data_IF_750310853835
#
_entry.id   IF_750310853835
#
_cell.length_a   1.000
_cell.length_b   1.000
_cell.length_c   1.000
_cell.angle_alpha   90.00
_cell.angle_beta   90.00
_cell.angle_gamma   90.00
#
_symmetry.space_group_name_H-M   'P 1'
#
loop_
_entity.id
_entity.type
_entity.pdbx_description
1 polymer ?
#
# COMPACT_ATOMS: atom_id res chain seq x y z
N UNK A 1 -14.97 37.98 -18.72
CA UNK A 1 -15.17 37.93 -17.68
C UNK A 1 -15.67 36.67 -16.62
N UNK A 2 -15.89 35.84 -16.89
CA UNK A 2 -15.15 34.54 -16.17
C UNK A 2 -13.65 34.24 -15.78
N UNK A 3 -13.31 34.49 -16.62
CA UNK A 3 -11.53 34.24 -16.55
C UNK A 3 -11.27 34.85 -15.24
N UNK A 4 -10.88 35.68 -15.32
CA UNK A 4 -11.07 37.12 -14.16
C UNK A 4 -11.82 36.93 -12.74
N UNK A 5 -12.93 36.49 -12.69
CA UNK A 5 -14.01 35.71 -11.51
C UNK A 5 -12.80 34.68 -10.71
N UNK A 6 -12.46 33.53 -11.90
CA UNK A 6 -11.33 32.31 -10.91
C UNK A 6 -10.51 32.47 -11.27
N UNK A 7 -9.78 33.35 -11.55
CA UNK A 7 -8.69 33.92 -11.22
C UNK A 7 -8.68 34.31 -9.74
N UNK A 8 -9.41 35.46 -9.43
CA UNK A 8 -9.26 36.12 -7.92
C UNK A 8 -10.39 35.44 -7.32
N UNK A 9 -10.87 34.06 -7.60
CA UNK A 9 -11.32 33.11 -6.49
C UNK A 9 -10.37 32.09 -6.20
N UNK A 10 -9.47 32.34 -6.99
CA UNK A 10 -8.05 31.02 -6.59
C UNK A 10 -7.19 31.69 -5.79
N UNK A 11 -7.20 33.60 -6.11
CA UNK A 11 -6.44 34.04 -5.35
C UNK A 11 -6.81 34.52 -3.91
N UNK A 12 -7.91 34.51 -4.11
CA UNK A 12 -8.47 34.93 -2.54
C UNK A 12 -8.82 33.57 -2.02
N UNK A 13 -8.28 32.34 -2.64
CA UNK A 13 -8.68 30.99 -1.76
C UNK A 13 -6.71 30.70 -1.42
N UNK A 14 -6.26 31.23 -2.58
CA UNK A 14 -4.46 31.32 -1.55
C UNK A 14 -4.27 32.14 -0.42
N UNK A 15 -5.06 33.39 -0.48
CA UNK A 15 -4.93 34.38 0.24
C UNK A 15 -5.36 34.42 1.52
N UNK A 16 -6.75 33.36 1.81
CA UNK A 16 -6.58 33.01 3.10
C UNK A 16 -6.54 31.78 3.42
N UNK A 17 -5.93 30.80 2.53
CA UNK A 17 -5.04 29.24 3.17
C UNK A 17 -4.07 29.79 3.10
N UNK A 18 -3.37 30.05 4.29
CA UNK A 18 -1.74 30.67 4.44
C UNK A 18 -1.15 29.33 3.81
N UNK A 19 -0.58 29.21 3.34
CA UNK A 19 1.07 28.02 3.17
C UNK A 19 1.22 27.33 4.22
N UNK A 20 1.01 26.32 4.16
CA UNK A 20 1.29 25.21 5.53
C UNK A 20 2.55 25.12 5.18
N UNK A 21 3.44 25.69 6.40
CA UNK A 21 4.96 24.78 5.67
C UNK A 21 4.97 23.99 6.47
N UNK A 22 4.36 23.53 7.68
CA UNK A 22 4.55 21.74 8.28
C UNK A 22 3.12 21.18 8.58
N UNK A 23 3.57 20.12 8.61
CA UNK A 23 2.63 19.10 9.27
C UNK A 23 2.32 19.64 11.05
N UNK A 24 2.76 19.94 11.69
CA UNK A 24 2.54 20.72 13.16
C UNK A 24 1.55 22.17 13.22
N UNK A 25 1.51 22.67 11.85
CA UNK A 25 1.17 23.70 11.48
C UNK A 25 -0.34 23.43 10.86
N UNK A 26 -0.41 22.62 9.84
CA UNK A 26 -1.64 21.13 9.91
C UNK A 26 -2.30 20.87 11.10
N UNK A 27 -1.90 19.98 11.80
CA UNK A 27 -2.54 19.52 12.77
C UNK A 27 -2.92 20.61 14.02
N UNK A 28 -2.39 21.57 13.92
CA UNK A 28 -3.29 22.76 14.70
C UNK A 28 -4.56 23.30 14.17
N UNK A 29 -4.56 23.73 12.92
CA UNK A 29 -5.85 24.61 12.46
C UNK A 29 -6.70 23.35 11.92
N UNK A 30 -6.21 21.90 12.33
CA UNK A 30 -7.46 20.93 12.01
C UNK A 30 -8.28 20.30 13.25
N UNK A 31 -7.74 21.19 14.14
CA UNK A 31 -8.62 20.49 15.77
C UNK A 31 -10.09 21.47 15.68
N UNK A 32 -10.05 22.27 14.78
CA UNK A 32 -11.52 23.02 14.45
C UNK A 32 -12.74 22.96 13.31
N UNK A 33 -12.34 22.14 12.60
CA UNK A 33 -13.20 21.94 11.21
C UNK A 33 -13.59 20.53 11.05
N UNK A 34 -14.61 20.56 11.66
CA UNK A 34 -15.92 19.30 11.63
C UNK A 34 -16.69 19.08 9.85
N UNK A 35 -15.56 19.56 8.96
CA UNK A 35 -15.86 19.57 7.63
C UNK A 35 -14.78 19.42 6.62
N UNK A 36 -14.02 18.14 6.87
CA UNK A 36 -12.88 17.85 5.95
C UNK A 36 -13.41 16.71 5.23
N UNK A 37 -14.98 16.47 5.27
CA UNK A 37 -15.76 15.38 4.60
C UNK A 37 -14.94 15.82 3.06
N UNK A 38 -14.95 16.41 2.50
CA UNK A 38 -14.55 16.58 0.86
C UNK A 38 -13.56 15.97 0.53
N UNK A 39 -12.47 16.58 1.36
CA UNK A 39 -10.74 16.43 0.87
C UNK A 39 -10.61 15.13 1.34
N UNK A 40 -11.38 14.59 2.90
CA UNK A 40 -11.00 13.27 3.05
C UNK A 40 -11.97 12.64 2.08
N UNK A 41 -12.51 12.66 1.45
CA UNK A 41 -14.13 11.89 0.49
C UNK A 41 -13.35 12.09 -0.65
N UNK A 42 -12.49 13.14 -1.21
CA UNK A 42 -11.71 12.90 -2.40
C UNK A 42 -10.44 12.25 -2.16
N UNK A 43 -9.84 12.35 -1.08
CA UNK A 43 -8.60 11.51 -0.70
C UNK A 43 -9.16 9.85 -0.16
N UNK A 44 -10.10 9.63 0.14
CA UNK A 44 -10.23 8.72 1.51
C UNK A 44 -12.28 8.03 1.09
N UNK A 45 -11.97 6.82 -0.09
CA UNK A 45 -12.49 5.78 1.02
C UNK A 45 -11.31 4.88 1.64
N UNK A 46 -10.34 4.99 0.76
CA UNK A 46 -9.20 3.83 0.51
C UNK A 46 -7.98 4.02 0.73
N UNK A 47 -7.48 5.22 0.66
CA UNK A 47 -6.19 5.52 0.83
C UNK A 47 -5.73 6.02 2.35
N UNK A 48 -6.26 6.08 3.31
CA UNK A 48 -6.00 6.46 4.40
C UNK A 48 -6.00 5.29 5.52
N UNK A 49 -5.19 5.15 5.92
CA UNK A 49 -4.33 3.92 6.95
C UNK A 49 -4.16 4.51 8.41
N UNK A 50 -4.26 3.86 9.36
CA UNK A 50 -3.69 4.48 10.93
C UNK A 50 -2.06 4.40 10.86
N UNK A 51 -1.42 3.56 9.68
CA UNK A 51 -0.42 2.93 9.74
C UNK A 51 0.74 4.28 9.06
N UNK A 52 -0.49 5.39 8.47
CA UNK A 52 0.70 6.68 8.30
C UNK A 52 2.08 7.14 9.29
N UNK A 53 1.41 6.99 10.47
CA UNK A 53 2.76 7.38 11.53
C UNK A 53 3.44 6.40 12.29
N UNK A 54 4.23 6.76 12.87
CA UNK A 54 5.14 5.69 13.18
C UNK A 54 4.68 5.22 14.49
N UNK A 55 3.85 6.07 15.54
CA UNK A 55 3.67 5.74 16.74
C UNK A 55 2.79 4.48 16.54
N UNK A 56 1.77 4.28 15.46
CA UNK A 56 0.75 3.23 14.90
C UNK A 56 1.34 1.60 14.17
N UNK A 57 2.71 2.44 13.83
CA UNK A 57 2.94 1.38 13.07
C UNK A 57 4.20 0.59 14.16
N UNK A 58 4.65 1.09 15.32
CA UNK A 58 5.22 0.09 16.68
C UNK A 58 3.98 0.27 17.52
N UNK A 59 2.84 0.56 17.49
CA UNK A 59 1.75 -0.36 18.20
C UNK A 59 1.05 -1.43 17.72
N UNK A 60 1.63 -1.92 16.26
CA UNK A 60 1.12 -3.31 15.76
C UNK A 60 1.87 -4.16 16.02
N UNK A 61 3.16 -3.89 16.15
CA UNK A 61 4.48 -4.89 17.12
C UNK A 61 3.88 -5.03 18.41
N UNK A 62 3.43 -4.15 19.55
CA UNK A 62 3.43 -4.36 20.63
C UNK A 62 2.01 -5.17 20.87
N UNK A 63 0.80 -4.48 20.42
CA UNK A 63 -0.81 -5.36 20.51
C UNK A 63 0.11 -6.89 20.14
N UNK A 64 0.65 -7.37 19.15
CA UNK A 64 0.82 -8.80 18.86
C UNK A 64 2.65 -9.19 19.14
N UNK A 65 2.70 -10.76 19.04
CA UNK A 65 3.34 -11.15 19.58
C UNK A 65 4.81 -11.26 18.33
N UNK A 66 5.57 -10.05 18.51
CA UNK A 66 6.34 -9.98 17.14
C UNK A 66 7.35 -11.39 17.68
N UNK A 67 8.14 -12.05 16.72
CA UNK A 67 8.93 -13.29 17.13
C UNK A 67 10.27 -12.75 17.50
N UNK A 68 10.94 -11.99 16.64
CA UNK A 68 12.08 -11.14 16.71
C UNK A 68 12.60 -10.17 18.26
N UNK A 69 12.05 -10.30 19.31
CA UNK A 69 12.13 -9.32 20.40
C UNK A 69 13.60 -9.52 20.71
N UNK A 70 14.46 -10.63 20.25
CA UNK A 70 15.57 -10.34 21.16
C UNK A 70 16.56 -10.36 20.55
N UNK A 71 16.07 -9.75 18.37
CA UNK A 71 17.14 -9.70 17.62
C UNK A 71 17.25 -8.05 18.03
N UNK A 72 18.26 -7.57 17.95
CA UNK A 72 19.13 -6.18 18.31
C UNK A 72 18.57 -5.04 16.57
N UNK A 73 18.54 -5.82 15.68
CA UNK A 73 18.24 -5.86 14.56
C UNK A 73 16.88 -5.40 14.13
N UNK A 74 16.09 -6.49 14.28
CA UNK A 74 15.09 -6.30 14.15
C UNK A 74 13.99 -5.93 15.77
N UNK A 75 14.00 -4.69 16.31
CA UNK A 75 13.32 -4.51 17.36
C UNK A 75 12.02 -3.50 16.72
N UNK A 76 11.08 -3.93 17.49
CA UNK A 76 9.93 -3.22 16.91
C UNK A 76 10.22 -1.78 16.53
N UNK A 77 10.68 -0.96 17.44
CA UNK A 77 11.25 0.29 16.52
C UNK A 77 11.80 0.94 15.58
N UNK A 78 12.80 0.08 15.00
CA UNK A 78 13.45 0.14 14.30
C UNK A 78 12.78 -0.59 12.85
N UNK A 79 11.85 -1.24 13.10
CA UNK A 79 10.95 -2.00 12.36
C UNK A 79 9.73 -0.79 11.65
N UNK A 80 9.14 -0.38 12.65
CA UNK A 80 8.48 1.11 12.56
C UNK A 80 9.32 2.30 11.95
N UNK A 81 10.25 2.23 12.72
CA UNK A 81 11.32 3.34 11.78
C UNK A 81 11.11 3.21 10.08
N UNK A 82 11.68 2.28 9.59
CA UNK A 82 11.84 1.40 8.67
C UNK A 82 10.87 1.60 7.55
N UNK A 83 9.46 2.00 8.23
CA UNK A 83 8.29 2.40 7.95
C UNK A 83 6.78 0.69 7.88
N UNK A 84 7.39 -0.40 8.20
CA UNK A 84 6.55 -1.33 8.65
C UNK A 84 5.71 -1.44 9.53
N UNK A 85 4.73 -2.08 9.55
CA UNK A 85 3.64 -2.06 10.74
C UNK A 85 4.04 -4.02 10.64
N UNK A 86 3.37 -4.18 11.60
CA UNK A 86 3.60 -6.47 12.03
C UNK A 86 1.88 -6.60 11.37
N UNK A 87 1.81 -7.54 10.60
CA UNK A 87 0.84 -7.90 9.68
C UNK A 87 0.63 -9.24 9.53
N UNK A 88 0.75 -10.30 10.34
CA UNK A 88 1.44 -11.47 10.35
C UNK A 88 0.26 -12.25 9.71
N UNK A 89 0.26 -13.31 8.44
CA UNK A 89 -0.61 -14.38 8.34
C UNK A 89 -0.64 -15.32 8.66
N UNK A 90 -1.48 -16.53 8.22
CA UNK A 90 -1.02 -17.82 8.82
C UNK A 90 0.23 -18.83 8.61
N UNK A 91 0.48 -17.75 7.01
CA UNK A 91 1.69 -19.10 6.59
C UNK A 91 2.88 -18.07 7.07
N UNK A 92 2.71 -16.82 7.50
CA UNK A 92 3.99 -15.70 7.49
C UNK A 92 3.88 -14.82 9.25
N UNK A 93 4.81 -15.52 9.66
CA UNK A 93 3.95 -15.23 11.31
C UNK A 93 5.04 -14.35 11.67
N UNK A 94 5.78 -13.62 10.90
CA UNK A 94 7.10 -12.38 10.91
C UNK A 94 6.59 -11.33 9.88
N UNK A 95 5.43 -11.34 9.46
CA UNK A 95 5.26 -10.79 8.51
C UNK A 95 5.22 -9.14 8.90
N UNK A 96 5.27 -8.37 8.01
CA UNK A 96 5.07 -7.01 7.99
C UNK A 96 5.21 -6.16 6.48
N UNK A 97 4.34 -5.16 6.67
CA UNK A 97 4.13 -4.57 5.78
C UNK A 97 4.12 -3.07 5.25
N UNK A 98 4.51 -2.27 4.36
CA UNK A 98 4.49 -0.97 4.37
C UNK A 98 3.11 -0.21 3.64
N UNK A 99 2.90 0.98 4.84
CA UNK A 99 1.79 1.18 4.34
C UNK A 99 1.45 2.02 3.52
N UNK A 100 2.81 2.83 2.75
CA UNK A 100 3.13 2.99 1.59
C UNK A 100 3.08 2.40 0.09
N UNK A 101 3.68 1.54 -0.14
CA UNK A 101 4.09 0.74 -0.85
C UNK A 101 3.31 -0.64 -0.97
N UNK A 102 2.58 -0.72 0.02
CA UNK A 102 2.08 -2.22 0.37
C UNK A 102 2.86 -3.54 0.16
N UNK A 103 3.84 -3.50 -0.09
CA UNK A 103 4.91 -4.51 0.28
C UNK A 103 5.08 -5.47 1.44
N UNK A 104 5.02 -6.37 1.69
CA UNK A 104 4.85 -7.37 2.82
C UNK A 104 6.08 -8.21 2.48
N UNK A 105 7.08 -8.29 3.67
CA UNK A 105 8.45 -8.52 3.70
C UNK A 105 8.25 -9.82 5.07
N UNK A 106 8.70 -11.08 5.05
CA UNK A 106 8.40 -12.10 5.59
C UNK A 106 9.74 -13.31 6.02
N UNK A 107 10.36 -14.13 6.65
CA UNK A 107 11.43 -14.63 7.02
C UNK A 107 12.59 -13.71 7.47
N UNK A 108 12.08 -12.60 8.32
CA UNK A 108 13.41 -12.06 8.68
C UNK A 108 14.53 -12.84 8.95
N UNK A 109 15.95 -12.29 9.58
CA UNK A 109 17.14 -13.24 9.79
C UNK A 109 17.45 -11.91 11.07
N UNK A 110 17.92 -12.74 11.99
CA UNK A 110 18.71 -11.44 13.21
C UNK A 110 20.38 -10.80 12.69
N UNK A 111 20.63 -10.80 11.43
CA UNK A 111 21.53 -9.86 10.62
C UNK A 111 21.23 -8.59 9.37
N UNK A 112 19.27 -9.27 9.42
CA UNK A 112 18.71 -7.71 8.29
C UNK A 112 19.27 -6.53 9.05
N UNK A 113 19.42 -5.62 8.20
CA UNK A 113 18.79 -4.09 8.32
C UNK A 113 17.31 -3.85 7.48
N UNK A 114 16.22 -3.79 8.65
CA UNK A 114 14.79 -3.16 7.58
C UNK A 114 14.90 -1.79 6.41
N UNK A 115 15.49 -1.12 6.90
CA UNK A 115 16.03 0.01 6.42
C UNK A 115 16.40 -0.26 4.64
N UNK A 116 17.55 -1.13 4.62
CA UNK A 116 18.22 -1.71 3.93
C UNK A 116 17.17 -2.59 2.82
N UNK A 117 16.30 -3.48 3.66
CA UNK A 117 15.89 -4.27 3.24
C UNK A 117 14.54 -3.84 2.59
N UNK A 118 13.94 -2.75 3.21
CA UNK A 118 12.68 -2.10 2.34
C UNK A 118 13.45 -1.26 0.78
N UNK A 119 14.62 -0.39 1.26
CA UNK A 119 15.26 0.18 0.30
C UNK A 119 15.74 -0.74 -1.27
N UNK A 120 16.24 -2.31 -0.79
CA UNK A 120 16.41 -3.48 -1.74
C UNK A 120 15.41 -3.53 -2.83
N UNK A 121 14.02 -3.64 -2.67
CA UNK A 121 13.37 -3.55 -3.06
C UNK A 121 12.92 -3.02 -4.22
N UNK A 122 13.22 -3.22 -5.76
CA UNK A 122 12.81 -2.70 -7.26
C UNK A 122 12.13 -2.06 -7.05
N UNK A 123 10.71 -1.55 -6.52
CA UNK A 123 10.11 -0.79 -6.77
C UNK A 123 10.00 0.09 -6.08
N UNK A 124 10.33 1.55 -6.32
CA UNK A 124 10.85 2.55 -5.83
C UNK A 124 9.87 3.29 -4.30
N UNK A 125 10.19 3.14 -3.41
CA UNK A 125 9.10 3.41 -2.38
C UNK A 125 9.66 5.23 -2.00
N UNK A 126 8.95 6.16 -2.07
CA UNK A 126 8.98 7.10 -1.56
C UNK A 126 9.67 7.43 -0.61
N UNK A 127 8.54 6.80 0.62
CA UNK A 127 8.92 6.56 2.04
C UNK A 127 10.36 5.95 1.68
N UNK A 128 11.12 4.84 1.84
CA UNK A 128 12.59 4.46 1.66
C UNK A 128 13.06 5.48 1.14
N UNK A 129 13.02 6.21 0.67
CA UNK A 129 14.22 7.11 0.00
C UNK A 129 13.73 8.82 0.41
N UNK A 130 12.81 8.88 0.65
CA UNK A 130 12.64 9.74 1.73
C UNK A 130 13.58 10.45 2.73
N UNK A 131 14.21 9.52 3.41
CA UNK A 131 15.60 10.23 4.72
C UNK A 131 15.25 11.46 5.45
N UNK A 132 13.91 11.64 5.85
CA UNK A 132 13.79 12.42 6.87
C UNK A 132 12.82 11.82 7.71
N UNK A 133 12.95 12.15 9.28
CA UNK A 133 12.12 12.02 10.65
C UNK A 133 10.82 12.66 10.17
N UNK A 134 9.39 12.13 10.32
CA UNK A 134 8.14 12.25 10.31
C UNK A 134 7.94 13.90 10.85
N UNK A 135 8.31 14.41 12.06
CA UNK A 135 8.33 15.85 12.23
C UNK A 135 9.11 16.86 11.29
N UNK A 136 9.76 16.40 10.09
CA UNK A 136 10.46 17.40 9.25
C UNK A 136 9.55 16.91 7.56
N UNK A 137 9.06 16.10 7.65
CA UNK A 137 7.82 16.13 6.26
C UNK A 137 7.17 17.54 5.99
N UNK A 138 7.48 17.44 4.95
CA UNK A 138 6.34 18.99 4.26
C UNK A 138 5.07 18.44 3.71
N UNK A 139 4.68 19.49 3.69
CA UNK A 139 3.19 18.98 2.92
C UNK A 139 3.41 18.15 1.72
N UNK A 140 3.97 18.24 0.84
CA UNK A 140 4.52 17.90 0.19
C UNK A 140 4.78 16.41 -0.31
N UNK A 141 6.08 16.18 0.74
CA UNK A 141 6.02 14.98 1.17
C UNK A 141 4.98 14.13 1.36
N UNK A 142 4.19 14.56 2.36
CA UNK A 142 2.70 14.27 3.03
C UNK A 142 2.23 13.37 1.86
N UNK A 143 2.04 14.46 0.24
CA UNK A 143 1.05 14.23 -0.47
C UNK A 143 1.52 12.94 -1.46
N UNK A 144 2.86 13.42 -1.22
CA UNK A 144 3.64 12.47 -2.05
C UNK A 144 3.34 10.84 -1.57
N UNK A 145 3.62 10.57 -0.16
CA UNK A 145 3.39 9.46 0.21
C UNK A 145 1.74 8.73 0.32
N UNK A 146 0.89 10.14 0.14
CA UNK A 146 -0.07 9.52 0.22
C UNK A 146 -0.71 9.03 -1.16
N UNK A 147 -0.16 9.79 -1.88
CA UNK A 147 -0.19 9.67 -3.98
C UNK A 147 0.40 7.90 -4.10
N UNK A 148 1.36 7.70 -3.47
CA UNK A 148 2.08 6.56 -3.80
C UNK A 148 1.65 5.21 -3.39
N UNK A 149 1.08 5.32 -2.19
CA UNK A 149 -0.20 4.43 -1.28
C UNK A 149 -1.15 4.41 -2.33
N UNK A 150 -1.86 5.17 -2.83
CA UNK A 150 -2.96 5.34 -3.59
C UNK A 150 -2.52 4.33 -5.31
N UNK A 151 -1.59 4.80 -5.90
CA UNK A 151 -1.00 4.07 -6.77
C UNK A 151 -0.70 2.15 -6.72
N UNK A 152 -0.29 2.07 -5.32
CA UNK A 152 -0.19 0.98 -4.78
C UNK A 152 -1.33 0.25 -4.96
N UNK A 153 -2.31 0.81 -4.08
CA UNK A 153 -3.79 -0.26 -4.15
C UNK A 153 -4.34 -0.07 -5.90
N UNK A 154 -4.15 0.77 -6.68
CA UNK A 154 -4.67 0.46 -7.96
C UNK A 154 -3.73 -0.31 -8.49
N UNK A 155 -2.80 -0.86 -8.51
CA UNK A 155 -1.53 -1.82 -8.87
C UNK A 155 -1.86 -2.98 -8.46
N UNK A 156 -2.20 -3.23 -6.91
CA UNK A 156 -3.06 -4.39 -6.39
C UNK A 156 -4.35 -4.72 -6.75
N UNK A 157 -5.41 -3.80 -6.88
CA UNK A 157 -6.47 -4.38 -7.86
C UNK A 157 -5.99 -4.77 -8.88
N UNK A 158 -5.54 -4.10 -9.62
CA UNK A 158 -5.41 -4.32 -11.36
C UNK A 158 -4.79 -5.83 -11.41
N UNK A 159 -3.37 -6.49 -10.70
CA UNK A 159 -3.15 -7.25 -10.21
C UNK A 159 -4.11 -8.74 -10.09
N UNK A 160 -4.66 -8.22 -9.06
CA UNK A 160 -5.77 -9.66 -8.86
C UNK A 160 -6.90 -9.57 -9.78
N UNK A 161 -7.42 -8.59 -10.54
CA UNK A 161 -8.42 -8.79 -11.45
C UNK A 161 -7.47 -9.54 -12.61
N UNK A 162 -5.95 -9.45 -13.11
CA UNK A 162 -5.28 -9.91 -13.99
C UNK A 162 -5.29 -11.40 -13.71
N UNK A 163 -5.38 -12.02 -12.36
CA UNK A 163 -5.20 -13.30 -11.55
C UNK A 163 -6.53 -13.95 -12.16
N UNK A 164 -8.23 -13.28 -11.30
CA UNK A 164 -9.07 -13.58 -11.46
C UNK A 164 -9.10 -14.18 -13.06
N UNK A 165 -8.81 -13.03 -14.56
CA UNK A 165 -9.08 -13.57 -15.61
C UNK A 165 -8.47 -14.77 -16.21
N UNK A 166 -6.94 -14.79 -15.28
CA UNK A 166 -6.05 -16.11 -15.73
C UNK A 166 -6.70 -17.26 -15.41
N UNK A 167 -7.42 -17.48 -13.89
CA UNK A 167 -7.90 -18.34 -13.50
C UNK A 167 -9.23 -18.99 -13.94
N UNK A 168 -10.11 -17.74 -14.82
CA UNK A 168 -11.23 -18.03 -15.72
C UNK A 168 -10.78 -18.46 -17.28
N UNK A 169 -10.19 -17.81 -18.26
CA UNK A 169 -9.12 -18.36 -18.96
C UNK A 169 -9.05 -20.10 -18.99
N UNK A 170 -7.81 -20.11 -17.81
CA UNK A 170 -7.81 -21.86 -17.60
C UNK A 170 -9.29 -22.81 -17.54
N UNK A 171 -9.95 -22.12 -16.25
CA UNK A 171 -11.15 -22.92 -16.47
C UNK A 171 -12.02 -23.07 -17.49
N UNK A 172 -11.53 -21.93 -19.03
CA UNK A 172 -12.50 -22.28 -20.03
C UNK A 172 -11.80 -23.27 -20.90
N UNK A 173 -10.18 -23.23 -21.15
CA UNK A 173 -9.39 -24.22 -21.63
C UNK A 173 -9.80 -25.59 -21.26
N UNK A 174 -9.79 -25.66 -20.15
CA UNK A 174 -10.63 -27.52 -19.64
C UNK A 174 -11.35 -27.75 -20.23
N UNK A 175 -12.34 -26.72 -20.28
CA UNK A 175 -13.56 -27.04 -20.83
C UNK A 175 -13.83 -27.14 -22.23
N UNK A 176 -12.59 -26.93 -23.21
CA UNK A 176 -12.68 -27.12 -24.10
C UNK A 176 -11.68 -28.24 -24.80
N UNK A 177 -11.03 -28.67 -24.23
CA UNK A 177 -10.15 -30.26 -23.83
C UNK A 177 -10.85 -30.98 -23.65
N UNK A 178 -12.02 -30.89 -22.94
CA UNK A 178 -12.61 -32.06 -22.97
C UNK A 178 -14.14 -31.98 -24.26
N UNK A 179 -13.95 -31.23 -24.81
CA UNK A 179 -14.72 -31.06 -26.10
C UNK A 179 -14.41 -31.67 -26.98
N UNK A 180 -12.63 -31.17 -27.22
CA UNK A 180 -12.16 -31.93 -28.64
C UNK A 180 -11.53 -33.24 -28.28
N UNK A 181 -11.73 -33.80 -27.14
CA UNK A 181 -11.69 -35.46 -26.60
C UNK A 181 -12.45 -36.06 -27.13
N UNK A 182 -13.63 -35.64 -26.35
CA UNK A 182 -15.32 -36.25 -27.03
C UNK A 182 -15.38 -36.32 -28.18
N UNK A 183 -15.17 -35.22 -29.69
CA UNK A 183 -15.26 -35.55 -30.61
C UNK A 183 -14.44 -36.36 -31.41
N UNK A 184 -13.49 -36.93 -30.78
CA UNK A 184 -12.27 -37.76 -30.98
C UNK A 184 -13.15 -39.30 -31.52
N UNK A 185 -12.79 -39.66 -32.88
CA UNK A 185 -13.71 -40.67 -33.34
C UNK A 185 -13.31 -42.59 -32.67
N UNK A 186 -14.63 -42.82 -31.77
CA UNK A 186 -13.93 -44.24 -31.39
C UNK A 186 -13.51 -45.17 -32.54
N UNK A 187 -12.02 -45.61 -31.94
CA UNK A 187 -11.67 -46.70 -32.82
C UNK A 187 -12.63 -47.88 -32.88
N UNK A 188 -13.30 -47.77 -34.26
CA UNK A 188 -14.19 -49.08 -34.17
C UNK A 188 -13.71 -50.23 -34.24
N UNK A 189 -13.52 -51.30 -33.21
CA UNK A 189 -12.33 -52.71 -33.09
C UNK A 189 -13.50 -53.74 -34.16
N UNK A 190 -13.15 -53.59 -35.17
CA UNK A 190 -13.36 -54.87 -36.47
C UNK A 190 -13.30 -56.39 -35.62
N UNK A 191 -14.21 -57.07 -35.17
CA UNK A 191 -14.23 -58.23 -34.89
C UNK A 191 -13.47 -58.81 -35.76
N UNK A 192 -12.87 -59.97 -36.22
CA UNK A 192 -12.41 -61.00 -37.05
C UNK A 192 -13.63 -61.96 -36.79
N UNK A 193 -14.15 -62.70 -38.03
CA UNK A 193 -15.23 -63.95 -38.37
C UNK A 193 -13.91 -65.11 -38.54
#
# INVERSE_FOLDING_TARGET
>A
MLCTLITLLIASYFRFYGTFHSVKEMKRYYKDYQNMAAIVDFLNWDAYTEHIFCNNRLRSFTKNAWPHQQSVNLLPEKMAKAGFFFDPDNDNIDGVSCPFCLKTLTGWEDSDDPLVEHAKRKDICYFARLNKDEKEWTVEDFLRLLAQRRASMMSLIALKAIDGAMDAMESVKKRIDVLVENKRPKKVAKRKK
#
